data_IF_687877580562
#
_entry.id   IF_687877580562
#
_cell.length_a   1.000
_cell.length_b   1.000
_cell.length_c   1.000
_cell.angle_alpha   90.00
_cell.angle_beta   90.00
_cell.angle_gamma   90.00
#
_symmetry.space_group_name_H-M   'P 1'
#
loop_
_entity.id
_entity.type
_entity.pdbx_description
1 polymer ?
#
# COMPACT_ATOMS: atom_id res chain seq x y z
N UNK A 1 -16.58 -5.21 1.72
CA UNK A 1 -16.38 -4.22 2.71
C UNK A 1 -15.87 -2.77 1.85
N UNK A 2 -16.67 -1.77 2.46
CA UNK A 2 -16.73 -0.51 1.76
C UNK A 2 -15.38 0.06 1.73
N UNK A 3 -14.46 -0.47 0.60
CA UNK A 3 -13.19 0.65 0.83
C UNK A 3 -12.76 1.74 0.23
N UNK A 4 -13.10 2.49 1.65
CA UNK A 4 -12.79 4.06 1.93
C UNK A 4 -11.39 4.49 1.98
N UNK A 5 -11.08 5.22 0.99
CA UNK A 5 -9.15 5.75 0.98
C UNK A 5 -9.22 6.17 1.94
N UNK A 6 -9.78 6.83 2.93
CA UNK A 6 -9.42 7.23 4.22
C UNK A 6 -10.44 7.02 5.63
N UNK A 7 -10.21 6.26 6.43
CA UNK A 7 -10.68 6.18 7.34
C UNK A 7 -10.45 6.31 8.75
N UNK A 8 -10.92 6.23 9.84
CA UNK A 8 -10.95 6.19 11.16
C UNK A 8 -10.70 4.77 11.91
N UNK A 9 -10.51 4.43 12.35
CA UNK A 9 -10.86 2.75 13.33
C UNK A 9 -10.03 2.77 14.64
N UNK A 10 -11.30 2.21 14.98
CA UNK A 10 -10.78 2.11 16.92
C UNK A 10 -10.66 0.72 16.98
N UNK A 11 -9.69 0.00 17.76
CA UNK A 11 -9.26 -0.95 17.69
C UNK A 11 -9.39 -1.22 19.62
N UNK A 12 -9.09 -2.33 20.28
CA UNK A 12 -9.25 -2.14 21.79
C UNK A 12 -8.30 -3.25 22.01
N UNK A 13 -7.28 -3.76 21.18
CA UNK A 13 -6.22 -4.13 21.35
C UNK A 13 -5.20 -4.03 20.19
N UNK A 14 -3.97 -4.21 20.47
CA UNK A 14 -2.83 -4.65 19.42
C UNK A 14 -2.99 -5.28 18.63
N UNK A 15 -3.27 -6.79 19.19
CA UNK A 15 -3.84 -8.30 18.41
C UNK A 15 -4.99 -7.88 17.42
N UNK A 16 -5.68 -6.84 17.71
CA UNK A 16 -6.85 -6.49 16.82
C UNK A 16 -6.27 -6.03 15.36
N UNK A 17 -5.25 -5.25 15.62
CA UNK A 17 -4.94 -4.27 14.77
C UNK A 17 -3.76 -5.19 13.98
N UNK A 18 -3.05 -6.46 14.50
CA UNK A 18 -2.28 -7.38 13.94
C UNK A 18 -3.24 -8.49 13.07
N UNK A 19 -4.47 -8.75 13.56
CA UNK A 19 -4.92 -9.31 12.89
C UNK A 19 -6.16 -8.73 11.63
N UNK A 20 -6.56 -7.62 12.10
CA UNK A 20 -6.58 -6.76 10.52
C UNK A 20 -5.69 -6.65 9.52
N UNK A 21 -4.61 -6.26 9.84
CA UNK A 21 -3.27 -6.11 8.62
C UNK A 21 -3.39 -7.61 8.09
N UNK A 22 -3.01 -8.73 9.35
CA UNK A 22 -3.16 -9.88 8.24
C UNK A 22 -4.09 -10.61 7.23
N UNK A 23 -5.38 -9.77 7.85
CA UNK A 23 -6.59 -10.33 6.78
C UNK A 23 -6.19 -9.39 5.42
N UNK A 24 -6.11 -8.40 5.67
CA UNK A 24 -5.67 -6.90 4.57
C UNK A 24 -4.65 -7.68 3.58
N UNK A 25 -3.42 -7.92 3.74
CA UNK A 25 -2.13 -8.63 3.71
C UNK A 25 -2.84 -9.94 2.83
N UNK A 26 -3.50 -10.62 3.17
CA UNK A 26 -3.86 -11.91 2.95
C UNK A 26 -4.90 -11.41 1.60
N UNK A 27 -5.77 -10.99 1.87
CA UNK A 27 -6.92 -10.59 0.62
C UNK A 27 -6.14 -10.05 -0.60
N UNK A 28 -5.22 -9.01 -0.55
CA UNK A 28 -4.30 -7.95 -1.58
C UNK A 28 -3.08 -9.77 -2.21
N UNK A 29 -2.41 -10.18 -1.18
CA UNK A 29 -2.01 -11.47 -2.16
C UNK A 29 -3.25 -12.01 -2.67
N UNK A 30 -3.97 -12.77 -2.49
CA UNK A 30 -4.95 -13.43 -3.67
C UNK A 30 -5.34 -12.29 -4.55
N UNK A 31 -5.95 -11.20 -4.97
CA UNK A 31 -6.24 -10.38 -5.66
C UNK A 31 -4.57 -10.17 -6.48
N UNK A 32 -3.57 -10.21 -6.09
CA UNK A 32 -2.13 -10.05 -6.80
C UNK A 32 -2.33 -11.46 -7.60
N UNK A 33 -2.44 -12.92 -6.95
CA UNK A 33 -2.52 -13.90 -7.66
C UNK A 33 -3.40 -14.41 -8.11
N UNK A 34 -4.70 -14.03 -8.45
CA UNK A 34 -5.67 -13.91 -9.62
C UNK A 34 -5.13 -12.92 -10.86
N UNK A 35 -4.42 -11.93 -10.73
CA UNK A 35 -3.96 -10.72 -11.73
C UNK A 35 -2.77 -11.49 -12.52
N UNK A 36 -1.97 -12.29 -11.43
CA UNK A 36 -1.00 -12.67 -12.13
C UNK A 36 -1.21 -13.78 -12.74
N UNK A 37 -2.22 -14.96 -12.68
CA UNK A 37 -3.08 -16.05 -13.85
C UNK A 37 -3.71 -15.75 -14.81
N UNK A 38 -4.25 -14.24 -14.61
CA UNK A 38 -4.82 -13.91 -15.75
C UNK A 38 -3.92 -13.28 -16.77
N UNK A 39 -2.61 -12.41 -16.09
CA UNK A 39 -1.90 -11.73 -16.98
C UNK A 39 -1.01 -12.85 -17.47
N UNK A 40 -0.91 -14.58 -16.90
CA UNK A 40 -0.11 -15.24 -17.50
C UNK A 40 -1.20 -16.58 -18.70
N UNK A 41 -1.90 -15.96 -18.62
CA UNK A 41 -2.97 -16.43 -19.33
C UNK A 41 -2.97 -15.71 -20.65
N UNK A 42 -3.42 -14.38 -20.54
CA UNK A 42 -3.04 -13.46 -21.86
C UNK A 42 -1.56 -13.33 -22.43
N UNK A 43 -0.73 -13.25 -21.92
CA UNK A 43 0.40 -13.55 -22.09
C UNK A 43 1.30 -14.97 -23.13
N UNK A 44 0.13 -16.01 -22.81
CA UNK A 44 0.43 -17.34 -23.54
C UNK A 44 -0.42 -17.50 -24.71
N UNK A 45 -1.59 -17.15 -24.64
CA UNK A 45 -2.62 -17.07 -25.94
C UNK A 45 -2.75 -16.03 -26.55
N UNK A 46 -2.54 -14.98 -26.73
CA UNK A 46 -2.71 -13.67 -27.50
C UNK A 46 -0.99 -13.93 -28.56
N UNK A 47 -1.01 -13.67 -30.16
CA UNK A 47 -0.66 -14.04 -30.87
C UNK A 47 -0.13 -12.18 -31.36
N UNK A 48 -1.05 -11.37 -30.88
CA UNK A 48 -0.94 -9.74 -30.97
C UNK A 48 0.47 -9.49 -30.19
N UNK A 49 0.41 -10.38 -28.78
CA UNK A 49 1.44 -9.81 -27.67
C UNK A 49 3.12 -10.49 -28.43
N UNK A 50 2.92 -11.34 -29.05
CA UNK A 50 4.41 -11.86 -29.42
C UNK A 50 4.91 -10.81 -30.85
N UNK A 51 4.06 -10.23 -31.68
CA UNK A 51 4.26 -9.23 -32.32
C UNK A 51 4.82 -8.28 -31.75
N UNK A 52 4.39 -7.98 -30.51
CA UNK A 52 4.93 -7.09 -29.60
C UNK A 52 5.93 -7.15 -28.73
N UNK A 53 6.64 -7.84 -28.73
CA UNK A 53 7.55 -9.00 -27.66
C UNK A 53 8.66 -7.86 -27.12
N UNK A 54 9.14 -6.65 -27.87
CA UNK A 54 9.75 -5.59 -27.12
C UNK A 54 8.83 -4.88 -26.50
N UNK A 55 7.91 -4.42 -26.67
CA UNK A 55 6.93 -3.27 -25.93
C UNK A 55 6.76 -4.16 -24.16
N UNK A 56 6.53 -5.45 -24.44
CA UNK A 56 6.06 -6.21 -23.46
C UNK A 56 7.19 -6.42 -22.64
N UNK A 57 8.33 -7.05 -23.14
CA UNK A 57 9.38 -6.83 -22.07
C UNK A 57 10.02 -5.51 -21.41
N UNK A 58 9.55 -4.00 -22.46
CA UNK A 58 9.65 -3.05 -21.64
C UNK A 58 8.88 -2.85 -20.40
N UNK A 59 7.77 -3.52 -20.45
CA UNK A 59 6.41 -3.10 -19.19
C UNK A 59 7.20 -4.63 -18.05
N UNK A 60 7.41 -5.48 -18.86
CA UNK A 60 8.19 -6.56 -17.56
C UNK A 60 9.00 -6.17 -17.28
N UNK A 61 10.14 -5.21 -17.56
CA UNK A 61 11.01 -4.65 -17.17
C UNK A 61 11.00 -3.67 -15.85
N UNK A 62 9.72 -2.60 -16.42
CA UNK A 62 9.66 -1.86 -15.24
C UNK A 62 9.02 -2.04 -14.17
N UNK A 63 8.48 -3.23 -13.92
CA UNK A 63 8.12 -4.57 -12.93
C UNK A 63 9.61 -4.99 -12.06
N UNK A 64 10.00 -5.64 -12.65
CA UNK A 64 11.43 -5.79 -12.28
C UNK A 64 12.37 -4.63 -11.40
N UNK A 65 12.25 -3.80 -12.28
CA UNK A 65 13.86 -2.73 -12.01
C UNK A 65 13.36 -1.85 -10.77
N UNK A 66 12.29 -1.85 -9.84
CA UNK A 66 12.31 -1.11 -8.69
C UNK A 66 12.80 -2.13 -7.36
N UNK A 67 13.05 -3.06 -7.69
CA UNK A 67 13.81 -4.33 -6.35
C UNK A 67 15.58 -3.91 -6.16
N UNK A 68 15.97 -3.27 -6.73
CA UNK A 68 17.29 -2.62 -6.67
C UNK A 68 17.56 -1.17 -6.80
N UNK A 69 17.07 -0.16 -6.13
CA UNK A 69 17.98 0.78 -5.68
C UNK A 69 17.56 1.13 -4.61
N UNK A 70 18.05 1.90 -3.37
CA UNK A 70 18.64 2.93 -2.81
C UNK A 70 18.28 4.07 -3.49
N UNK A 71 17.92 5.22 -2.57
CA UNK A 71 18.32 6.78 -2.77
C UNK A 71 18.70 7.29 -3.76
N UNK A 72 17.50 8.09 -4.41
CA UNK A 72 18.22 9.69 -4.70
C UNK A 72 16.82 10.39 -5.16
N UNK A 73 16.64 10.87 -3.82
CA UNK A 73 15.55 12.44 -4.69
C UNK A 73 15.64 13.05 -5.85
N UNK A 74 15.01 12.63 -6.87
CA UNK A 74 14.97 13.41 -7.94
C UNK A 74 13.47 13.60 -8.54
N UNK A 75 13.25 14.82 -8.32
CA UNK A 75 11.55 15.07 -8.76
C UNK A 75 11.32 14.30 -10.13
N UNK A 76 10.28 13.49 -10.05
CA UNK A 76 10.03 13.07 -11.40
C UNK A 76 8.80 14.25 -12.04
N UNK A 77 9.72 15.04 -12.84
CA UNK A 77 8.61 15.30 -13.68
C UNK A 77 7.20 14.66 -14.06
N UNK A 78 5.99 14.98 -14.13
CA UNK A 78 5.03 14.37 -14.79
C UNK A 78 5.26 14.14 -16.34
N UNK A 79 5.71 12.82 -16.69
CA UNK A 79 5.51 12.57 -18.29
C UNK A 79 4.76 12.90 -18.93
N UNK A 80 4.48 14.05 -19.45
CA UNK A 80 3.61 14.66 -20.45
C UNK A 80 3.77 13.07 -21.68
N UNK A 81 3.15 12.41 -21.93
CA UNK A 81 2.94 11.75 -23.55
C UNK A 81 4.20 11.14 -23.76
N UNK A 82 4.34 9.71 -22.74
CA UNK A 82 5.08 8.47 -24.12
C UNK A 82 3.95 7.81 -24.21
N UNK A 83 3.37 7.93 -25.27
CA UNK A 83 2.13 7.76 -25.67
C UNK A 83 2.40 6.20 -26.00
N UNK A 84 1.87 5.30 -25.40
CA UNK A 84 1.17 4.12 -25.55
C UNK A 84 0.37 4.48 -26.65
N UNK A 85 0.17 3.74 -27.99
CA UNK A 85 0.04 3.65 -29.32
C UNK A 85 -1.81 3.80 -29.44
N UNK A 86 -2.31 2.89 -27.77
CA UNK A 86 -3.96 2.42 -27.86
C UNK A 86 -5.08 3.06 -26.83
N UNK A 87 -3.91 3.65 -26.38
CA UNK A 87 -5.18 4.64 -25.37
C UNK A 87 -6.37 5.91 -25.77
N UNK A 88 -7.33 5.72 -25.70
CA UNK A 88 -8.20 7.02 -26.64
C UNK A 88 -8.73 7.91 -25.23
N UNK A 89 -8.10 8.75 -24.68
CA UNK A 89 -9.08 9.57 -23.45
C UNK A 89 -10.64 10.36 -24.15
N UNK A 90 -11.32 9.59 -22.89
CA UNK A 90 -12.64 9.41 -22.85
C UNK A 90 -12.92 10.45 -21.87
N UNK A 91 -13.22 11.84 -21.84
CA UNK A 91 -13.30 12.59 -20.71
C UNK A 91 -12.52 12.28 -19.93
N UNK A 92 -12.70 11.75 -18.54
CA UNK A 92 -11.79 11.42 -17.09
C UNK A 92 -11.37 10.38 -17.47
N UNK A 93 -11.50 9.56 -18.12
CA UNK A 93 -10.99 7.55 -18.46
C UNK A 93 -10.39 7.71 -19.98
N UNK A 94 -9.70 6.55 -19.45
CA UNK A 94 -9.11 6.01 -21.16
C UNK A 94 -9.64 4.66 -21.50
N UNK A 95 -9.65 4.83 -22.83
CA UNK A 95 -9.97 3.69 -23.71
C UNK A 95 -9.69 3.09 -24.12
N UNK A 96 -9.35 1.40 -24.34
CA UNK A 96 -8.41 0.90 -25.92
C UNK A 96 -8.93 -0.75 -25.61
N UNK A 97 -9.04 -0.71 -26.87
CA UNK A 97 -9.50 -2.07 -27.23
C UNK A 97 -8.16 -3.22 -27.71
N UNK A 98 -7.23 -3.58 -27.41
CA UNK A 98 -5.80 -3.94 -27.21
C UNK A 98 -5.47 -4.98 -25.98
N UNK A 99 -5.24 -5.61 -26.79
CA UNK A 99 -4.50 -6.85 -25.10
C UNK A 99 -2.99 -6.30 -24.76
N UNK A 100 -2.45 -5.28 -25.43
CA UNK A 100 -1.26 -4.94 -24.97
C UNK A 100 -1.77 -4.05 -24.13
N UNK A 101 -3.15 -3.11 -24.16
CA UNK A 101 -3.31 -2.01 -22.89
C UNK A 101 -3.68 -2.97 -22.20
N UNK A 102 -4.57 -3.97 -22.10
CA UNK A 102 -5.33 -5.39 -21.04
C UNK A 102 -3.57 -5.73 -20.13
N UNK A 103 -3.00 -5.95 -21.02
CA UNK A 103 -1.74 -6.50 -20.54
C UNK A 103 -0.96 -5.50 -19.45
N UNK A 104 -1.22 -3.82 -19.80
CA UNK A 104 -0.52 -2.97 -18.80
C UNK A 104 -1.26 -2.45 -17.66
N UNK A 105 -2.30 -2.52 -18.18
CA UNK A 105 -3.29 -2.49 -16.98
C UNK A 105 -3.00 -3.31 -15.58
N UNK A 106 -3.07 -4.92 -16.19
CA UNK A 106 -3.17 -5.63 -15.28
C UNK A 106 -1.33 -5.54 -14.70
N UNK A 107 -0.04 -5.03 -15.09
CA UNK A 107 1.53 -5.06 -14.65
C UNK A 107 1.44 -4.18 -14.15
N UNK A 108 0.90 -2.48 -14.11
CA UNK A 108 0.70 -1.12 -13.09
C UNK A 108 -0.39 -1.47 -11.92
N UNK A 109 -1.24 -2.79 -11.78
CA UNK A 109 -2.51 -3.02 -10.88
C UNK A 109 -1.43 -3.74 -9.80
N UNK A 110 -0.81 -4.80 -10.53
CA UNK A 110 -0.06 -5.67 -9.73
C UNK A 110 1.51 -4.80 -8.95
N UNK A 111 2.04 -3.80 -9.67
CA UNK A 111 3.12 -2.78 -8.85
C UNK A 111 2.42 -2.43 -7.80
N UNK A 112 1.17 -2.05 -8.09
CA UNK A 112 0.44 -0.70 -7.19
C UNK A 112 0.29 -1.59 -6.06
N UNK A 113 -0.40 -3.02 -6.00
CA UNK A 113 -0.65 -3.93 -5.09
C UNK A 113 0.57 -4.41 -4.20
N UNK A 114 1.44 -4.70 -4.94
CA UNK A 114 2.67 -5.28 -4.63
C UNK A 114 3.61 -4.23 -3.31
N UNK A 115 3.49 -2.97 -3.57
CA UNK A 115 3.65 -1.70 -3.27
C UNK A 115 2.96 -1.88 -1.86
N UNK A 116 1.61 -2.23 -2.05
CA UNK A 116 0.59 -1.89 -0.99
C UNK A 116 0.83 -3.10 0.13
N UNK A 117 1.27 -4.37 -0.13
CA UNK A 117 1.81 -5.46 0.83
C UNK A 117 3.39 -5.32 1.21
N UNK A 118 4.14 -4.18 0.40
CA UNK A 118 5.08 -3.98 1.29
C UNK A 118 4.93 -3.10 2.57
N UNK A 119 4.44 -2.11 2.10
CA UNK A 119 3.85 -1.23 3.10
C UNK A 119 3.42 -1.42 4.55
N UNK A 120 2.19 -2.50 4.17
CA UNK A 120 1.74 -3.14 5.65
C UNK A 120 2.31 -4.23 6.34
N UNK A 121 3.27 -5.05 5.29
CA UNK A 121 4.22 -5.76 6.11
C UNK A 121 5.20 -4.78 7.10
N UNK A 122 5.49 -3.47 6.67
CA UNK A 122 6.20 -2.91 7.33
C UNK A 122 5.58 -2.49 8.47
N UNK A 123 4.45 -2.07 8.15
CA UNK A 123 3.61 -1.33 9.35
C UNK A 123 3.34 -2.81 10.60
N UNK A 124 2.63 -4.01 9.96
CA UNK A 124 2.84 -4.61 10.73
C UNK A 124 4.06 -5.42 11.61
N UNK A 125 5.04 -5.42 11.02
CA UNK A 125 6.32 -5.69 11.63
C UNK A 125 6.47 -3.94 13.13
N UNK A 126 6.51 -2.78 12.99
CA UNK A 126 6.16 -2.38 13.70
C UNK A 126 5.07 -2.04 14.68
N UNK A 127 3.97 -2.64 14.28
CA UNK A 127 2.63 -3.12 15.35
C UNK A 127 3.42 -4.38 16.40
N UNK A 128 4.30 -5.20 15.91
CA UNK A 128 4.95 -6.41 16.56
C UNK A 128 6.18 -6.11 17.47
N UNK A 129 6.73 -5.01 16.67
CA UNK A 129 7.48 -4.03 18.18
C UNK A 129 6.75 -3.25 18.92
N UNK A 130 5.66 -2.46 18.78
CA UNK A 130 4.77 -2.30 19.78
C UNK A 130 4.16 -2.66 20.89
N UNK A 131 4.05 -3.98 20.01
CA UNK A 131 3.41 -5.39 21.18
C UNK A 131 4.71 -5.85 22.32
N UNK A 132 5.38 -5.86 21.91
CA UNK A 132 6.73 -5.78 22.80
C UNK A 132 7.00 -4.68 23.65
N UNK A 133 6.37 -3.69 23.77
CA UNK A 133 6.79 -1.99 24.36
C UNK A 133 6.11 -2.17 25.52
N UNK A 134 5.50 -3.42 25.79
CA UNK A 134 4.74 -3.32 26.58
C UNK A 134 3.25 -2.17 27.23
N UNK A 135 3.25 -1.60 26.21
CA UNK A 135 2.17 -0.53 26.06
C UNK A 135 0.74 -1.24 27.48
N UNK A 136 0.21 -0.53 28.28
CA UNK A 136 -0.48 -0.97 29.54
C UNK A 136 -1.53 -1.18 28.50
N UNK A 137 -2.71 -2.55 29.51
CA UNK A 137 -3.17 -3.48 28.82
C UNK A 137 -4.85 -2.78 28.35
N UNK A 138 -4.95 -1.07 29.31
CA UNK A 138 -6.32 -0.36 29.04
C UNK A 138 -5.90 0.65 28.02
N UNK A 139 -5.46 0.57 26.79
CA UNK A 139 -5.72 1.56 25.70
C UNK A 139 -6.97 1.15 24.80
N UNK A 140 -7.15 2.31 24.50
CA UNK A 140 -7.89 2.37 22.82
C UNK A 140 -7.08 2.97 21.96
N UNK A 141 -7.30 1.97 21.01
CA UNK A 141 -6.26 2.42 19.80
C UNK A 141 -6.93 3.12 18.90
N UNK A 142 -6.88 4.71 18.26
CA UNK A 142 -7.60 5.21 17.03
C UNK A 142 -6.67 5.75 15.96
N UNK A 143 -7.32 4.83 14.85
CA UNK A 143 -6.34 4.48 13.82
C UNK A 143 -6.95 5.25 12.87
N UNK A 144 -5.69 5.87 12.53
CA UNK A 144 -6.11 6.42 10.64
C UNK A 144 -5.50 5.97 9.94
N UNK A 145 -6.11 5.22 8.72
CA UNK A 145 -5.95 4.36 7.77
C UNK A 145 -6.01 5.24 6.17
N UNK A 146 -4.98 5.50 6.25
CA UNK A 146 -4.82 6.09 4.66
C UNK A 146 -4.74 4.92 3.17
N UNK A 147 -5.60 5.12 2.48
CA UNK A 147 -5.29 3.70 1.38
C UNK A 147 -5.07 2.54 1.62
N UNK A 148 -5.72 2.14 2.56
CA UNK A 148 -5.74 1.04 3.83
C UNK A 148 -4.69 0.44 4.39
N UNK A 149 -3.73 1.46 4.55
CA UNK A 149 -2.49 1.44 4.99
C UNK A 149 -2.83 2.15 6.63
N UNK A 150 -2.40 1.57 7.46
CA UNK A 150 -2.60 2.20 9.20
C UNK A 150 -1.08 3.84 8.86
N UNK A 151 -1.69 4.82 9.26
CA UNK A 151 -0.52 5.87 8.93
C UNK A 151 -0.16 6.00 10.53
N UNK A 152 -0.96 6.46 11.24
CA UNK A 152 -1.13 7.06 12.68
C UNK A 152 -1.54 6.65 13.60
N UNK A 153 -1.17 6.11 14.88
CA UNK A 153 -2.50 5.82 16.15
C UNK A 153 -2.26 6.53 16.90
N UNK A 154 -3.57 6.86 17.61
CA UNK A 154 -3.61 7.77 18.97
C UNK A 154 -3.86 6.67 20.29
N UNK A 155 -3.22 6.63 20.85
CA UNK A 155 -3.46 5.77 22.08
C UNK A 155 -4.54 6.31 23.50
N UNK A 156 -5.25 6.04 23.43
CA UNK A 156 -6.06 6.56 24.52
C UNK A 156 -6.44 5.33 25.60
N UNK A 157 -6.30 5.72 27.32
CA UNK A 157 -6.95 4.95 27.79
C UNK A 157 -8.01 4.78 28.27
N UNK A 158 -8.69 3.75 28.96
CA UNK A 158 -9.68 3.25 29.05
C UNK A 158 -10.94 3.68 29.76
N UNK A 159 -9.95 4.32 30.72
CA UNK A 159 -10.17 5.32 32.35
C UNK A 159 -9.71 6.94 31.61
N UNK A 160 -10.34 7.60 31.15
CA UNK A 160 -10.27 9.37 30.23
C UNK A 160 -9.48 10.13 31.28
N UNK A 161 -9.56 10.41 32.40
CA UNK A 161 -9.11 11.52 33.54
C UNK A 161 -7.89 11.82 34.03
N UNK A 162 -6.85 10.64 34.14
CA UNK A 162 -5.74 10.97 34.71
C UNK A 162 -4.46 10.69 33.55
N UNK A 163 -4.55 9.59 32.97
CA UNK A 163 -3.77 9.30 31.66
C UNK A 163 -3.51 10.47 30.50
N UNK A 164 -4.39 11.52 30.43
CA UNK A 164 -3.92 12.26 29.69
C UNK A 164 -3.31 13.54 30.13
N UNK A 165 -3.70 13.40 31.45
CA UNK A 165 -2.26 14.34 32.43
C UNK A 165 -0.77 13.84 32.32
N UNK A 166 -0.82 12.62 32.71
CA UNK A 166 0.86 11.22 32.76
C UNK A 166 1.50 11.32 31.12
N UNK A 167 0.49 11.13 29.95
CA UNK A 167 1.32 11.36 29.20
C UNK A 167 2.17 12.91 28.66
N UNK A 168 0.66 14.06 28.55
CA UNK A 168 1.49 14.99 28.30
C UNK A 168 2.56 15.27 28.84
N UNK A 169 3.12 14.97 30.74
CA UNK A 169 4.10 15.00 31.09
C UNK A 169 4.90 13.68 30.31
N UNK A 170 5.03 12.55 30.27
CA UNK A 170 5.85 11.81 29.42
C UNK A 170 6.09 12.39 27.63
N UNK A 171 5.83 13.14 27.27
CA UNK A 171 5.70 13.80 26.02
C UNK A 171 7.01 15.12 26.11
N UNK A 172 6.73 15.90 26.78
CA UNK A 172 7.36 17.31 27.32
C UNK A 172 8.84 16.84 28.37
N UNK A 173 8.63 15.75 28.63
CA UNK A 173 10.21 14.89 28.99
C UNK A 173 10.98 14.28 27.89
N UNK A 174 10.40 14.39 27.10
CA UNK A 174 11.10 13.34 25.29
C UNK A 174 11.78 14.67 24.83
N UNK A 175 10.87 15.40 24.72
CA UNK A 175 11.70 16.78 24.24
C UNK A 175 12.46 17.81 24.96
N UNK A 176 13.91 16.79 25.12
CA UNK A 176 15.11 17.40 25.66
C UNK A 176 15.55 18.42 24.46
N UNK A 177 15.60 19.86 24.89
CA UNK A 177 15.68 20.74 24.13
C UNK A 177 17.34 21.06 23.41
N UNK A 178 17.85 20.00 22.55
CA UNK A 178 18.76 19.99 21.85
C UNK A 178 19.20 21.64 21.69
N UNK A 179 20.51 22.07 22.73
CA UNK A 179 20.72 23.41 23.24
C UNK A 179 21.46 24.21 21.78
#
# INVERSE_FOLDING_TARGET
MVNITTEIRSFYSIKEIDETLNEEIMQYKSVADEYSQWLGSLLRDSDNLKENEERLKELKALQKGKRKEKSKKNKVKPRKGGGSADWVQFKDILLSASELSEAEILFEAMEKITGKIDRLEKVKNSIAQLENSRLGKDMIYIVYICDGVPEKIVLRHKKDREFAKKFQYIADFSIVKET
#
